data_IF_384025008940
#
_entry.id   IF_384025008940
#
_cell.length_a   1.000
_cell.length_b   1.000
_cell.length_c   1.000
_cell.angle_alpha   90.00
_cell.angle_beta   90.00
_cell.angle_gamma   90.00
#
_symmetry.space_group_name_H-M   'P 1'
#
loop_
_entity.id
_entity.type
_entity.pdbx_description
1 polymer ?
#
# COMPACT_ATOMS: atom_id res chain seq x y z
N UNK A 1 -16.46 10.83 -4.06
CA UNK A 1 -15.79 10.23 -5.56
C UNK A 1 -14.83 10.41 -6.22
N UNK A 2 -13.63 10.24 -6.75
CA UNK A 2 -13.07 10.63 -7.74
C UNK A 2 -13.48 10.63 -9.59
N UNK A 3 -13.87 11.27 -9.88
CA UNK A 3 -14.44 11.91 -11.65
C UNK A 3 -13.39 12.28 -12.06
N UNK A 4 -12.89 12.15 -13.56
CA UNK A 4 -11.57 12.91 -14.24
C UNK A 4 -10.32 12.99 -13.64
N UNK A 5 -9.91 12.34 -12.52
CA UNK A 5 -9.08 12.28 -11.83
C UNK A 5 -8.62 13.74 -10.50
N UNK A 6 -10.52 14.25 -10.33
CA UNK A 6 -10.40 15.19 -9.60
C UNK A 6 -11.00 14.66 -8.11
N UNK A 7 -11.16 15.21 -7.22
CA UNK A 7 -11.44 14.25 -5.73
C UNK A 7 -10.86 13.07 -5.28
N UNK A 8 -11.58 12.34 -4.15
CA UNK A 8 -10.64 11.86 -3.37
C UNK A 8 -10.86 10.00 -3.86
N UNK A 9 -9.81 9.36 -3.53
CA UNK A 9 -9.74 8.03 -4.19
C UNK A 9 -11.04 7.09 -3.40
N UNK A 10 -11.75 6.20 -4.55
CA UNK A 10 -12.75 5.59 -3.35
C UNK A 10 -12.25 4.53 -2.59
N UNK A 11 -12.66 4.36 -1.12
CA UNK A 11 -12.11 3.41 -0.35
C UNK A 11 -12.88 2.09 -0.73
N UNK A 12 -12.40 0.94 -0.66
CA UNK A 12 -12.42 -0.36 -0.94
C UNK A 12 -13.03 -1.18 0.27
N UNK A 13 -14.13 -2.06 -0.10
CA UNK A 13 -13.89 -3.13 1.07
C UNK A 13 -12.43 -4.26 0.95
N UNK A 14 -12.54 -4.80 2.17
CA UNK A 14 -11.84 -6.11 1.63
C UNK A 14 -11.54 -7.02 0.58
N UNK A 15 -12.72 -7.42 0.38
CA UNK A 15 -13.09 -8.37 -0.28
C UNK A 15 -12.75 -7.60 -1.90
N UNK A 16 -13.15 -6.25 -2.31
CA UNK A 16 -12.88 -5.66 -3.34
C UNK A 16 -11.66 -5.44 -3.58
N UNK A 17 -10.50 -5.31 -2.45
CA UNK A 17 -9.38 -5.19 -2.46
C UNK A 17 -8.70 -6.43 -3.06
N UNK A 18 -8.85 -7.49 -2.21
CA UNK A 18 -8.28 -9.04 -2.44
C UNK A 18 -8.83 -9.04 -3.73
N UNK A 19 -10.17 -8.85 -4.60
CA UNK A 19 -10.16 -9.28 -6.20
C UNK A 19 -9.06 -8.16 -6.68
N UNK A 20 -9.23 -7.18 -6.59
CA UNK A 20 -8.49 -5.91 -7.44
C UNK A 20 -6.77 -6.07 -7.93
N UNK A 21 -6.41 -6.86 -6.02
CA UNK A 21 -4.79 -7.59 -6.06
C UNK A 21 -4.93 -8.82 -6.77
N UNK A 22 -5.45 -9.64 -6.93
CA UNK A 22 -5.60 -11.25 -7.06
C UNK A 22 -5.37 -10.79 -8.61
N UNK A 23 -6.33 -9.70 -9.19
CA UNK A 23 -6.57 -9.98 -10.65
C UNK A 23 -5.87 -8.76 -11.59
N UNK A 24 -4.95 -8.54 -10.80
CA UNK A 24 -3.64 -7.73 -11.15
C UNK A 24 -2.39 -8.64 -11.87
N UNK A 25 -1.71 -8.33 -13.18
CA UNK A 25 -0.97 -9.41 -13.25
C UNK A 25 -0.09 -10.14 -12.88
N UNK A 26 0.01 -11.43 -12.45
CA UNK A 26 1.37 -11.67 -11.64
C UNK A 26 2.72 -11.32 -11.57
N UNK A 27 3.26 -11.12 -10.41
CA UNK A 27 4.47 -10.66 -10.35
C UNK A 27 4.65 -9.46 -9.88
N UNK A 28 5.67 -8.14 -10.19
CA UNK A 28 5.76 -6.83 -9.53
C UNK A 28 4.55 -6.37 -9.45
N UNK A 29 3.67 -6.03 -10.07
CA UNK A 29 2.08 -5.45 -9.91
C UNK A 29 1.39 -5.90 -8.15
N UNK A 30 1.55 -6.91 -8.87
CA UNK A 30 0.38 -7.92 -7.24
C UNK A 30 1.23 -7.90 -5.67
N UNK A 31 2.37 -8.20 -6.22
CA UNK A 31 3.54 -7.91 -4.72
C UNK A 31 3.41 -6.57 -4.26
N UNK A 32 3.74 -5.55 -4.94
CA UNK A 32 3.75 -4.18 -4.80
C UNK A 32 2.47 -3.53 -3.99
N UNK A 33 1.52 -4.14 -4.94
CA UNK A 33 0.28 -3.65 -4.65
C UNK A 33 -0.05 -4.53 -3.23
N UNK A 34 0.25 -5.66 -2.86
CA UNK A 34 0.11 -6.19 -1.36
C UNK A 34 1.00 -5.41 -0.01
N UNK A 35 2.12 -4.87 -0.84
CA UNK A 35 2.85 -4.31 0.07
C UNK A 35 1.90 -2.81 0.26
N UNK A 36 1.35 -2.08 -0.52
CA UNK A 36 0.83 -1.10 -0.22
C UNK A 36 -0.30 -1.30 0.24
N UNK A 37 -1.26 -2.49 -0.04
CA UNK A 37 -2.80 -2.42 1.18
C UNK A 37 -2.12 -2.87 2.38
N UNK A 38 -1.44 -3.51 2.56
CA UNK A 38 -0.60 -4.77 3.95
C UNK A 38 -0.06 -3.68 5.22
N UNK A 39 0.72 -2.15 4.55
CA UNK A 39 1.14 -1.17 5.02
C UNK A 39 0.66 -0.16 5.27
N UNK A 40 -0.34 0.19 4.06
CA UNK A 40 -1.01 1.64 4.01
C UNK A 40 0.03 2.74 3.81
N UNK A 41 1.61 2.36 3.12
CA UNK A 41 2.39 2.85 2.80
C UNK A 41 1.79 3.59 1.27
N UNK A 42 2.44 4.88 0.84
CA UNK A 42 2.30 5.54 -0.70
C UNK A 42 3.14 4.48 -1.98
N UNK A 43 2.56 4.55 -2.70
CA UNK A 43 3.12 3.76 -3.53
C UNK A 43 4.26 3.77 -4.48
N UNK A 44 4.54 5.62 -4.06
CA UNK A 44 6.09 6.31 -4.37
C UNK A 44 6.95 5.67 -3.16
N UNK A 45 6.74 5.21 -2.24
CA UNK A 45 7.68 4.93 -0.94
C UNK A 45 7.97 3.45 -1.13
N UNK A 46 6.91 1.96 -1.45
CA UNK A 46 7.01 1.03 -1.70
C UNK A 46 7.98 0.43 -2.96
N UNK A 47 7.85 1.28 -4.09
CA UNK A 47 8.01 0.75 -5.28
C UNK A 47 9.34 1.32 -5.08
N UNK A 48 10.52 1.99 -4.33
CA UNK A 48 11.89 1.88 -3.77
C UNK A 48 12.35 1.78 -2.36
N UNK A 49 11.65 0.52 -2.00
CA UNK A 49 11.97 -0.48 -1.29
C UNK A 49 13.20 -0.94 -2.52
N UNK A 50 14.05 -1.58 -1.19
CA UNK A 50 15.28 -1.87 -1.35
C UNK A 50 15.12 -3.48 -0.29
N UNK A 51 16.12 -4.39 -0.59
CA UNK A 51 15.84 -5.77 0.06
C UNK A 51 16.64 -5.83 1.65
N UNK A 52 17.60 -5.21 1.89
CA UNK A 52 17.77 -4.36 2.98
C UNK A 52 16.87 -3.73 3.79
N UNK A 53 15.79 -3.38 3.26
CA UNK A 53 14.64 -2.52 4.02
C UNK A 53 13.37 -4.03 4.41
N UNK A 54 13.76 -4.93 4.06
CA UNK A 54 12.41 -6.21 4.62
C UNK A 54 13.50 -7.04 5.38
N UNK A 55 12.80 -6.85 6.86
CA UNK A 55 12.61 -8.18 8.23
C UNK A 55 11.51 -8.89 7.68
N UNK A 56 11.69 -9.90 8.83
CA UNK A 56 10.73 -10.75 9.45
C UNK A 56 9.84 -10.33 9.76
N UNK A 57 9.70 -8.92 11.15
CA UNK A 57 9.20 -8.64 11.66
C UNK A 57 8.41 -6.98 11.15
N UNK A 58 9.31 -6.71 10.02
CA UNK A 58 8.86 -5.14 9.45
C UNK A 58 9.34 -4.53 8.27
N UNK A 59 8.77 -3.60 7.56
CA UNK A 59 9.74 -2.82 6.33
C UNK A 59 9.92 -1.65 6.88
N UNK A 60 11.24 -0.95 6.78
CA UNK A 60 11.77 -0.05 7.22
C UNK A 60 11.77 1.25 5.90
N UNK A 61 10.75 1.79 6.01
CA UNK A 61 10.69 3.09 4.54
C UNK A 61 11.98 3.90 5.07
N UNK A 62 13.28 4.21 4.66
CA UNK A 62 14.05 5.19 4.87
C UNK A 62 13.93 6.51 4.81
N UNK A 63 13.92 7.14 5.30
CA UNK A 63 13.55 8.95 5.33
C UNK A 63 14.20 9.46 3.69
N UNK A 64 15.04 9.05 2.59
CA UNK A 64 15.33 9.56 1.45
C UNK A 64 13.69 9.28 0.59
N UNK A 65 13.07 8.06 1.20
CA UNK A 65 11.99 7.49 -0.09
C UNK A 65 10.67 8.18 0.85
N UNK A 66 10.76 8.54 2.13
CA UNK A 66 9.64 9.25 2.77
C UNK A 66 9.29 10.41 1.93
N UNK A 67 7.79 11.03 1.97
CA UNK A 67 7.68 12.33 1.84
C UNK A 67 7.80 13.39 3.07
N UNK A 68 8.88 14.35 2.29
CA UNK A 68 9.07 15.08 3.23
C UNK A 68 10.42 14.91 3.59
N UNK A 69 11.27 13.75 3.53
CA UNK A 69 12.49 13.05 4.27
C UNK A 69 13.22 13.37 5.22
N UNK A 70 12.07 13.81 6.00
CA UNK A 70 12.56 14.30 7.57
C UNK A 70 12.61 13.21 8.57
N UNK A 71 11.89 12.08 8.26
CA UNK A 71 12.10 10.56 9.18
C UNK A 71 12.12 9.16 8.27
N UNK A 72 12.60 8.21 8.89
CA UNK A 72 12.59 7.01 8.80
C UNK A 72 11.59 6.42 9.57
N UNK A 73 11.04 5.61 8.78
CA UNK A 73 9.40 4.71 9.66
C UNK A 73 9.59 3.17 9.42
N UNK A 74 9.34 2.54 10.51
CA UNK A 74 9.51 1.30 10.58
C UNK A 74 7.85 0.49 10.91
N UNK A 75 7.31 -0.22 9.60
CA UNK A 75 6.16 -0.68 9.79
C UNK A 75 6.06 -1.92 9.90
N UNK A 76 5.73 -2.40 11.05
CA UNK A 76 5.79 -3.92 11.54
C UNK A 76 4.55 -4.87 10.57
N UNK A 77 4.94 -5.75 10.04
CA UNK A 77 4.47 -6.98 9.33
C UNK A 77 3.98 -8.06 10.02
N UNK A 78 3.09 -8.52 9.30
CA UNK A 78 2.70 -10.64 9.40
C UNK A 78 3.58 -11.25 8.86
N UNK A 79 3.71 -12.47 9.38
CA UNK A 79 4.31 -13.39 8.25
C UNK A 79 4.16 -13.85 7.11
N UNK A 80 2.71 -14.02 6.54
CA UNK A 80 1.97 -13.73 5.72
C UNK A 80 2.74 -12.44 4.32
N UNK A 81 2.62 -11.89 4.39
CA UNK A 81 3.43 -10.61 3.87
C UNK A 81 4.42 -10.57 3.75
N UNK A 82 5.77 -11.22 4.80
CA UNK A 82 7.21 -11.81 4.55
C UNK A 82 7.14 -12.74 4.02
N UNK A 83 6.38 -13.85 3.97
CA UNK A 83 6.42 -15.14 2.97
C UNK A 83 5.82 -14.23 1.59
N UNK A 84 5.30 -14.03 1.19
CA UNK A 84 5.15 -12.88 -0.52
C UNK A 84 6.03 -12.58 -0.80
N UNK A 85 6.57 -11.48 0.40
CA UNK A 85 8.26 -11.37 -0.56
C UNK A 85 9.13 -12.21 -0.47
N UNK A 86 9.02 -12.93 0.05
CA UNK A 86 10.50 -14.11 0.16
C UNK A 86 10.39 -14.97 -0.85
N UNK A 87 8.30 -15.50 -1.50
CA UNK A 87 8.23 -16.02 -2.73
C UNK A 87 8.76 -15.47 -3.77
N UNK A 88 8.51 -14.03 -3.44
CA UNK A 88 9.16 -13.03 -4.77
C UNK A 88 10.57 -12.88 -5.06
N UNK A 89 11.47 -12.26 -3.81
CA UNK A 89 12.49 -12.73 -3.74
C UNK A 89 13.95 -14.29 -4.47
N UNK A 90 12.77 -14.77 -3.93
CA UNK A 90 13.24 -16.88 -4.90
C UNK A 90 12.72 -16.40 -6.22
N UNK A 91 11.67 -15.98 -6.47
CA UNK A 91 11.43 -16.18 -7.99
C UNK A 91 12.20 -15.08 -8.79
N UNK A 92 12.78 -14.09 -8.55
CA UNK A 92 13.71 -13.21 -9.00
C UNK A 92 15.32 -13.75 -8.68
N UNK A 93 15.54 -14.55 -7.75
CA UNK A 93 16.59 -15.61 -7.86
C UNK A 93 16.82 -16.54 -8.62
N UNK A 94 15.96 -17.37 -8.97
CA UNK A 94 15.34 -18.39 -10.28
C UNK A 94 15.94 -17.62 -11.50
N UNK A 95 14.94 -16.41 -11.59
CA UNK A 95 14.92 -15.55 -13.33
C UNK A 95 16.71 -14.73 -13.37
N UNK A 96 17.40 -14.38 -12.31
CA UNK A 96 18.83 -14.07 -12.44
C UNK A 96 20.01 -15.19 -12.34
N UNK A 97 19.27 -16.23 -11.77
CA UNK A 97 20.78 -16.75 -11.50
C UNK A 97 20.86 -17.10 -10.51
N UNK A 98 21.38 -15.61 -9.57
CA UNK A 98 21.75 -15.05 -8.64
C UNK A 98 20.38 -14.52 -7.61
N UNK A 99 21.04 -14.29 -6.35
CA UNK A 99 20.23 -13.77 -5.23
C UNK A 99 19.92 -12.39 -5.19
N UNK A 100 18.88 -11.51 -5.20
CA UNK A 100 19.27 -10.30 -5.44
C UNK A 100 20.08 -10.10 -4.51
N UNK A 101 20.91 -8.79 -4.41
CA UNK A 101 22.08 -7.55 -3.22
C UNK A 101 20.79 -6.84 -2.26
N UNK A 102 21.14 -7.27 -1.23
CA UNK A 102 20.58 -5.97 -0.08
C UNK A 102 20.15 -4.59 -0.88
N UNK A 103 20.84 -4.05 -1.06
CA UNK A 103 21.14 -2.93 -2.10
C UNK A 103 20.21 -2.43 -3.13
N UNK A 104 19.71 -3.35 -3.94
CA UNK A 104 19.00 -4.01 -4.87
C UNK A 104 17.15 -3.10 -4.84
N UNK A 105 16.63 -3.20 -5.52
CA UNK A 105 15.15 -2.40 -5.48
C UNK A 105 14.19 -4.27 -5.10
N UNK A 106 13.70 -3.69 -4.73
CA UNK A 106 12.54 -5.08 -4.69
C UNK A 106 11.60 -5.38 -5.84
N UNK A 107 11.49 -3.88 -6.09
CA UNK A 107 9.90 -4.20 -7.19
C UNK A 107 11.02 -3.50 -8.79
N UNK A 108 11.81 -4.02 -9.46
CA UNK A 108 12.81 -3.36 -10.34
C UNK A 108 11.83 -3.21 -11.38
N UNK A 109 11.69 -2.21 -12.49
CA UNK A 109 11.15 -2.03 -13.89
C UNK A 109 12.14 -2.76 -14.73
N UNK A 110 11.31 -2.51 -15.91
CA UNK A 110 11.41 -3.42 -17.16
C UNK A 110 12.91 -3.04 -17.83
N UNK A 111 13.75 -1.90 -17.66
CA UNK A 111 14.50 -1.82 -17.85
C UNK A 111 15.72 -1.74 -16.62
N UNK A 112 16.60 -2.72 -16.68
CA UNK A 112 17.69 -2.50 -16.13
C UNK A 112 17.49 -2.58 -14.50
N UNK A 113 18.07 -2.05 -13.42
CA UNK A 113 18.43 -1.95 -11.73
C UNK A 113 17.60 -0.87 -11.30
N UNK A 114 16.57 -0.39 -11.89
CA UNK A 114 15.62 1.01 -11.75
C UNK A 114 14.36 0.34 -11.46
N UNK A 115 13.93 1.12 -10.21
CA UNK A 115 12.47 0.67 -9.55
C UNK A 115 11.60 0.68 -10.74
N UNK A 116 10.35 0.06 -10.75
CA UNK A 116 9.05 0.46 -11.16
C UNK A 116 9.23 1.66 -10.50
N UNK A 117 8.19 2.50 -12.14
CA UNK A 117 7.57 3.84 -12.18
C UNK A 117 6.04 3.60 -11.28
N UNK A 118 5.88 5.16 -10.96
CA UNK A 118 4.39 5.00 -10.62
C UNK A 118 3.58 5.00 -11.97
N UNK A 119 3.74 5.52 -13.16
CA UNK A 119 3.10 5.68 -14.64
C UNK A 119 3.01 3.87 -14.84
N UNK A 120 3.78 3.10 -14.99
CA UNK A 120 3.73 1.46 -15.05
C UNK A 120 3.14 0.58 -14.57
N UNK A 121 2.92 0.90 -12.84
CA UNK A 121 2.06 0.49 -12.24
C UNK A 121 0.38 0.89 -12.55
N UNK A 122 0.23 2.07 -12.76
CA UNK A 122 -0.85 2.99 -12.95
C UNK A 122 -1.21 2.31 -14.49
N UNK A 123 -0.54 2.11 -15.01
CA UNK A 123 -1.19 2.07 -16.34
C UNK A 123 -2.05 0.31 -16.25
N UNK A 124 -0.99 -0.55 -15.72
CA UNK A 124 -1.40 -1.92 -15.11
C UNK A 124 -3.14 -1.94 -14.12
N UNK A 125 -2.80 -1.38 -13.31
CA UNK A 125 -3.71 -1.12 -11.91
C UNK A 125 -5.01 -0.07 -12.68
N UNK A 126 -5.08 0.66 -14.27
CA UNK A 126 -6.24 1.23 -14.40
C UNK A 126 -7.07 0.12 -15.43
N UNK A 127 -5.72 -0.43 -16.06
CA UNK A 127 -6.70 -1.99 -17.02
C UNK A 127 -7.50 -2.58 -16.18
N UNK A 128 -6.88 -3.48 -15.15
CA UNK A 128 -7.67 -3.77 -13.89
C UNK A 128 -8.56 -3.78 -13.40
N UNK A 129 -8.93 -2.41 -13.31
CA UNK A 129 -10.19 -1.62 -12.67
C UNK A 129 -11.35 -1.29 -13.66
N UNK A 130 -10.89 -0.62 -14.93
CA UNK A 130 -11.53 -0.92 -15.87
C UNK A 130 -12.64 -2.27 -16.39
N UNK A 131 -11.58 -3.51 -16.03
CA UNK A 131 -12.43 -4.66 -16.16
C UNK A 131 -12.82 -5.33 -14.99
N UNK A 132 -12.90 -4.68 -13.53
CA UNK A 132 -13.27 -5.11 -12.89
C UNK A 132 -14.83 -3.61 -12.45
N UNK A 133 -14.75 -3.10 -13.65
CA UNK A 133 -16.04 -2.29 -13.55
C UNK A 133 -15.84 -0.91 -11.85
N UNK A 134 -14.95 -1.19 -11.24
CA UNK A 134 -14.23 0.03 -10.28
C UNK A 134 -14.23 1.22 -11.06
N UNK A 135 -14.80 1.76 -9.81
CA UNK A 135 -15.19 3.46 -10.19
C UNK A 135 -14.16 4.21 -8.84
N UNK A 136 -13.34 5.18 -9.81
CA UNK A 136 -12.92 6.12 -8.65
C UNK A 136 -11.78 5.51 -7.79
N UNK A 137 -11.40 4.80 -8.04
CA UNK A 137 -10.31 3.48 -7.83
C UNK A 137 -9.11 4.37 -8.43
N UNK A 138 -7.61 4.20 -7.60
CA UNK A 138 -6.60 4.71 -8.08
C UNK A 138 -5.47 3.93 -6.78
N UNK A 139 -4.25 4.15 -7.04
CA UNK A 139 -3.28 3.57 -6.46
C UNK A 139 -2.91 3.92 -4.83
N UNK A 140 -4.44 5.26 -4.73
CA UNK A 140 -4.47 5.59 -3.31
C UNK A 140 -5.49 5.43 -2.95
N UNK A 141 -5.98 4.40 -3.47
CA UNK A 141 -7.02 3.18 -2.96
C UNK A 141 -7.00 2.28 -1.93
N UNK A 142 -5.60 1.70 -2.34
CA UNK A 142 -4.36 0.82 -1.34
C UNK A 142 -4.31 0.68 -0.29
N UNK A 143 -3.73 2.78 -0.15
CA UNK A 143 -3.13 3.27 1.32
C UNK A 143 -5.01 3.88 2.17
N UNK A 144 -5.57 4.51 1.43
CA UNK A 144 -6.83 4.69 1.77
C UNK A 144 -7.68 3.57 2.48
N UNK A 145 -8.01 2.59 1.94
CA UNK A 145 -8.46 1.16 2.71
C UNK A 145 -8.16 0.78 3.78
N UNK A 146 -6.52 0.63 3.75
CA UNK A 146 -5.74 0.24 4.64
C UNK A 146 -6.25 0.91 5.99
N UNK A 147 -6.14 1.88 5.70
CA UNK A 147 -6.35 3.53 6.78
C UNK A 147 -7.64 3.62 7.22
N UNK A 148 -8.29 3.70 6.84
CA UNK A 148 -9.96 3.35 7.06
C UNK A 148 -10.79 1.86 7.89
N UNK A 149 -9.86 0.56 7.28
CA UNK A 149 -10.00 -0.60 8.01
C UNK A 149 -9.22 -0.74 8.84
N UNK A 150 -8.37 0.14 9.45
CA UNK A 150 -7.24 0.15 10.65
C UNK A 150 -8.29 1.11 11.64
N UNK A 151 -8.66 2.23 11.27
CA UNK A 151 -9.83 3.22 12.13
C UNK A 151 -10.60 1.79 12.29
N UNK A 152 -11.78 1.87 11.55
CA UNK A 152 -12.96 1.16 11.86
C UNK A 152 -13.00 -0.05 12.59
N UNK A 153 -11.73 -0.33 12.90
CA UNK A 153 -11.47 -1.38 13.80
C UNK A 153 -11.51 -1.10 15.24
N UNK A 154 -12.14 0.24 15.53
CA UNK A 154 -11.54 1.11 16.53
C UNK A 154 -10.12 1.59 17.00
N UNK A 155 -8.94 1.56 16.59
CA UNK A 155 -7.74 1.55 16.78
C UNK A 155 -7.37 3.18 16.56
N UNK A 156 -7.15 3.89 17.58
CA UNK A 156 -6.47 5.00 18.41
C UNK A 156 -5.45 5.95 16.51
N UNK A 157 -6.48 6.78 16.36
CA UNK A 157 -5.59 7.48 15.02
C UNK A 157 -4.13 7.94 15.71
N UNK A 158 -4.05 8.47 17.04
CA UNK A 158 -2.54 8.42 17.49
C UNK A 158 -1.90 6.93 17.19
N UNK A 159 -2.09 5.87 17.39
CA UNK A 159 -1.42 4.52 16.70
C UNK A 159 -0.81 4.49 15.03
N UNK A 160 -2.39 4.54 14.43
CA UNK A 160 -1.98 4.77 12.95
C UNK A 160 -1.31 5.71 12.19
N UNK A 161 -1.42 7.26 13.07
CA UNK A 161 -0.36 8.17 12.69
C UNK A 161 0.80 8.31 12.33
N UNK A 162 1.65 7.23 12.90
CA UNK A 162 3.14 7.04 12.81
C UNK A 162 3.39 5.49 11.46
N UNK A 163 2.65 5.05 11.77
CA UNK A 163 3.07 4.18 10.57
C UNK A 163 2.33 4.47 9.11
N UNK A 164 1.45 5.61 8.94
CA UNK A 164 0.95 5.98 7.74
C UNK A 164 1.74 7.22 7.38
N UNK A 165 2.29 7.72 8.65
CA UNK A 165 3.45 8.85 7.81
C UNK A 165 2.85 10.28 7.56
N UNK A 166 1.96 10.15 8.32
CA UNK A 166 0.89 11.95 8.14
C UNK A 166 1.61 12.68 9.38
N UNK A 167 1.67 14.25 8.84
CA UNK A 167 2.15 14.81 9.94
C UNK A 167 1.50 15.42 11.02
N UNK A 168 0.32 15.27 10.65
CA UNK A 168 -0.78 15.69 11.65
C UNK A 168 -1.73 14.57 11.56
N UNK A 169 -2.89 14.32 12.89
CA UNK A 169 -4.09 14.20 12.79
C UNK A 169 -5.17 14.34 11.45
N UNK A 170 -5.31 15.91 11.39
CA UNK A 170 -6.41 16.73 10.84
C UNK A 170 -6.30 15.94 9.47
N UNK A 171 -4.40 15.67 8.86
CA UNK A 171 -4.07 14.97 7.65
C UNK A 171 -4.38 13.78 7.61
N UNK A 172 -4.30 12.77 8.77
CA UNK A 172 -4.98 11.98 8.52
C UNK A 172 -6.37 11.26 8.27
N UNK A 173 -6.97 12.14 9.38
CA UNK A 173 -8.52 12.11 9.17
C UNK A 173 -9.45 12.32 8.05
N UNK A 174 -8.68 13.12 7.14
CA UNK A 174 -8.93 13.25 5.53
C UNK A 174 -8.42 12.26 4.66
N UNK A 175 -8.02 10.80 4.74
CA UNK A 175 -7.68 9.19 4.66
C UNK A 175 -8.86 8.68 5.17
N UNK A 176 -9.35 8.90 5.81
CA UNK A 176 -10.79 8.11 6.41
C UNK A 176 -11.83 8.02 5.81
N UNK A 177 -12.33 7.56 5.77
CA UNK A 177 -14.24 7.10 5.88
C UNK A 177 -14.96 6.42 7.11
N UNK A 178 -15.59 7.28 7.33
CA UNK A 178 -16.76 7.06 8.45
C UNK A 178 -18.11 6.31 7.81
N UNK A 179 -17.91 5.08 8.18
CA UNK A 179 -19.23 4.03 7.50
C UNK A 179 -20.63 4.23 8.10
N UNK A 180 -21.57 4.33 8.09
CA UNK A 180 -22.77 4.43 8.54
C UNK A 180 -23.25 3.48 9.68
N UNK A 181 -22.89 2.85 9.91
CA UNK A 181 -22.54 1.76 11.27
C UNK A 181 -22.05 2.53 12.43
N UNK A 182 -20.51 3.03 12.18
CA UNK A 182 -19.69 4.23 12.92
C UNK A 182 -20.46 5.16 13.55
N UNK A 183 -21.69 5.87 12.22
CA UNK A 183 -22.05 6.86 12.82
C UNK A 183 -23.62 6.59 13.74
N UNK A 184 -23.89 5.20 13.34
CA UNK A 184 -24.95 4.87 14.46
C UNK A 184 -24.17 4.48 15.65
N UNK A 185 -23.50 3.36 16.08
CA UNK A 185 -22.40 3.36 17.04
C UNK A 185 -22.26 4.47 18.29
N UNK A 186 -22.25 5.83 17.43
CA UNK A 186 -21.79 7.03 17.94
C UNK A 186 -23.06 7.71 18.51
N UNK A 187 -24.22 7.29 18.04
CA UNK A 187 -25.22 7.91 18.31
C UNK A 187 -25.50 6.85 19.65
N UNK A 188 -25.75 5.90 19.56
CA UNK A 188 -25.91 4.84 20.55
C UNK A 188 -25.46 4.77 21.85
N UNK A 189 -23.98 5.76 21.74
CA UNK A 189 -23.14 6.29 23.22
C UNK A 189 -23.84 7.03 23.49
N UNK A 190 -24.75 8.15 22.90
CA UNK A 190 -25.25 9.41 23.27
C UNK A 190 -25.91 9.33 24.13
N UNK A 191 -26.92 7.77 23.68
CA UNK A 191 -28.41 7.25 24.46
C UNK A 191 -28.00 6.87 25.59
#
# INVERSE_FOLDING_TARGET
MKTNRFGRSTVLTTNQLDLLINELPPGVHTVLASVCRRTGCRISEARQLKWENIFPTGITFPKTVCKGKLESRTIPIFPNLYDVLMEWKNLKTIEKGEEPSPGSYVFVGRFGDKPITRQAHGKVLKTTIERLGLKGVSSHSYRRSALSSASSKGLPLKAIQPLSGHKSLSVLSRYLEVSELERQNVAQAFA
#
